data_IF_956277112871
#
_entry.id   IF_956277112871
#
_cell.length_a   1.000
_cell.length_b   1.000
_cell.length_c   1.000
_cell.angle_alpha   90.00
_cell.angle_beta   90.00
_cell.angle_gamma   90.00
#
_symmetry.space_group_name_H-M   'P 1'
#
loop_
_entity.id
_entity.type
_entity.pdbx_description
1 polymer ?
#
# COMPACT_ATOMS: atom_id res chain seq x y z
N UNK A 1 97.95 10.73 29.73
CA UNK A 1 97.55 9.10 29.80
C UNK A 1 96.31 10.25 29.19
N UNK A 2 96.12 10.57 28.41
CA UNK A 2 94.46 11.18 28.03
C UNK A 2 93.58 10.17 28.28
N UNK A 3 92.28 10.20 29.08
CA UNK A 3 90.93 9.42 28.86
C UNK A 3 90.05 10.15 27.95
N UNK A 4 89.51 8.70 27.20
CA UNK A 4 88.56 9.27 26.13
C UNK A 4 87.06 8.80 26.82
N UNK A 5 86.12 9.79 27.16
CA UNK A 5 84.95 8.93 28.00
C UNK A 5 83.58 9.34 26.44
N UNK A 6 83.23 8.13 26.22
CA UNK A 6 81.58 7.81 25.39
C UNK A 6 80.53 8.04 25.43
N UNK A 7 80.02 9.10 26.37
CA UNK A 7 79.08 9.17 26.38
C UNK A 7 78.19 10.21 25.83
N UNK A 8 77.15 9.47 25.07
CA UNK A 8 76.03 10.44 23.92
C UNK A 8 75.48 9.69 22.59
N UNK A 9 74.61 8.94 22.91
CA UNK A 9 73.31 8.58 22.08
C UNK A 9 72.13 8.61 22.85
N UNK A 10 71.64 9.71 22.77
CA UNK A 10 70.14 9.86 23.46
C UNK A 10 69.07 9.28 22.52
N UNK A 11 68.48 8.54 22.83
CA UNK A 11 67.64 7.47 21.78
C UNK A 11 66.19 8.61 21.82
N UNK A 12 66.42 9.55 20.76
CA UNK A 12 64.59 9.56 19.92
C UNK A 12 63.66 8.69 20.41
N UNK A 13 63.19 8.45 21.31
CA UNK A 13 61.86 7.34 21.54
C UNK A 13 60.75 8.80 21.24
N UNK A 14 60.44 8.34 20.14
CA UNK A 14 59.34 8.57 19.17
C UNK A 14 58.20 8.14 20.00
N UNK A 15 56.89 8.13 20.46
CA UNK A 15 55.85 7.70 21.29
C UNK A 15 55.12 7.47 20.74
N UNK A 16 54.18 6.55 19.33
CA UNK A 16 53.37 6.15 18.94
C UNK A 16 52.33 7.43 19.70
N UNK A 17 51.65 8.45 19.23
CA UNK A 17 50.28 9.54 20.02
C UNK A 17 49.31 8.09 19.49
N UNK A 18 49.05 7.65 20.29
CA UNK A 18 47.19 6.87 19.68
C UNK A 18 46.57 8.26 20.33
N UNK A 19 46.51 8.60 18.70
CA UNK A 19 45.15 8.95 18.50
C UNK A 19 43.60 8.34 18.58
N UNK A 20 43.49 8.74 19.72
CA UNK A 20 41.98 8.56 20.34
C UNK A 20 41.15 8.56 19.62
N UNK A 21 40.38 7.82 18.27
CA UNK A 21 39.24 7.95 17.89
C UNK A 21 38.25 8.24 18.76
N UNK A 22 38.08 9.75 19.02
CA UNK A 22 36.88 10.20 19.49
C UNK A 22 35.96 9.61 18.71
N UNK A 23 34.69 8.62 19.44
CA UNK A 23 33.40 8.20 18.89
C UNK A 23 33.21 9.37 18.15
N UNK A 24 32.77 9.43 16.37
CA UNK A 24 31.70 10.14 15.61
C UNK A 24 30.35 10.43 16.60
N UNK A 25 29.75 10.34 17.63
CA UNK A 25 28.77 11.31 18.34
C UNK A 25 27.96 11.31 17.12
N UNK A 26 27.12 10.40 16.06
CA UNK A 26 25.67 10.78 15.15
C UNK A 26 25.65 12.02 14.75
N UNK A 27 26.12 12.34 13.81
CA UNK A 27 25.57 13.71 13.07
C UNK A 27 24.17 14.02 13.29
N UNK A 28 23.82 14.84 13.87
CA UNK A 28 22.47 15.07 13.91
C UNK A 28 21.22 15.23 12.74
N UNK A 29 20.32 14.12 12.68
CA UNK A 29 19.47 14.04 11.42
C UNK A 29 19.15 15.43 11.05
N UNK A 30 19.61 15.63 9.99
CA UNK A 30 19.16 16.73 9.05
C UNK A 30 17.90 16.79 8.43
N UNK A 31 17.00 18.28 8.86
CA UNK A 31 15.81 18.34 8.57
C UNK A 31 15.40 17.31 6.84
N UNK A 32 16.09 16.87 6.41
CA UNK A 32 16.10 16.28 5.49
C UNK A 32 15.86 14.85 5.63
N UNK A 33 16.96 14.40 6.31
CA UNK A 33 16.95 12.99 6.78
C UNK A 33 15.21 12.60 7.18
N UNK A 34 15.41 13.59 7.89
CA UNK A 34 13.98 13.47 9.01
C UNK A 34 12.57 13.31 8.85
N UNK A 35 12.63 14.27 7.21
CA UNK A 35 11.29 14.54 6.58
C UNK A 35 11.43 13.15 5.49
N UNK A 36 12.89 13.11 4.87
CA UNK A 36 12.69 11.80 4.18
C UNK A 36 11.99 10.45 5.17
N UNK A 37 12.39 10.16 6.24
CA UNK A 37 12.08 9.39 6.85
C UNK A 37 10.30 9.29 7.48
N UNK A 38 9.61 10.63 7.82
CA UNK A 38 8.69 10.91 8.04
C UNK A 38 7.46 10.48 6.77
N UNK A 39 8.36 10.63 5.35
CA UNK A 39 7.80 10.76 3.75
C UNK A 39 7.29 8.54 4.39
N UNK A 40 9.02 7.88 4.09
CA UNK A 40 8.94 6.62 3.59
C UNK A 40 7.54 5.85 5.20
N UNK A 41 7.88 6.36 6.33
CA UNK A 41 6.66 5.82 7.36
C UNK A 41 5.23 6.24 6.59
N UNK A 42 4.55 7.00 6.33
CA UNK A 42 3.29 7.12 5.44
C UNK A 42 3.64 6.27 4.01
N UNK A 43 4.00 6.01 3.35
CA UNK A 43 3.98 5.63 2.19
C UNK A 43 4.37 4.73 2.35
N UNK A 44 4.99 3.42 3.20
CA UNK A 44 4.83 1.93 3.62
C UNK A 44 3.50 1.80 3.44
N UNK A 45 2.25 2.20 4.31
CA UNK A 45 1.36 1.37 4.46
C UNK A 45 -0.05 1.90 3.32
N UNK A 46 0.59 3.23 2.98
CA UNK A 46 -0.46 3.80 1.42
C UNK A 46 0.01 2.50 0.58
N UNK A 47 1.63 2.26 0.15
CA UNK A 47 1.70 1.14 -0.74
C UNK A 47 0.77 -0.01 -0.40
N UNK A 48 0.79 -0.63 0.51
CA UNK A 48 0.49 -1.98 0.99
C UNK A 48 -1.23 -2.10 0.86
N UNK A 49 -1.87 -1.11 1.40
CA UNK A 49 -3.21 -0.76 1.19
C UNK A 49 -3.76 -0.81 -0.49
N UNK A 50 -3.01 0.48 -0.88
CA UNK A 50 -3.40 0.81 -2.27
C UNK A 50 -2.62 -0.34 -3.52
N UNK A 51 -1.82 -1.37 -3.09
CA UNK A 51 -1.74 -2.24 -3.92
C UNK A 51 -2.52 -3.52 -4.29
N UNK A 52 -3.17 -3.70 -2.94
CA UNK A 52 -4.00 -4.80 -2.42
C UNK A 52 -5.27 -4.31 -2.91
N UNK A 53 -5.67 -3.11 -2.76
CA UNK A 53 -7.11 -2.44 -3.90
C UNK A 53 -6.75 -3.02 -5.13
N UNK A 54 -5.59 -1.97 -5.77
CA UNK A 54 -4.99 -2.29 -7.28
C UNK A 54 -5.20 -3.70 -8.06
N UNK A 55 -4.46 -4.85 -6.96
CA UNK A 55 -4.42 -6.17 -7.43
C UNK A 55 -6.20 -6.64 -7.66
N UNK A 56 -6.88 -6.52 -6.41
CA UNK A 56 -8.20 -6.90 -6.14
C UNK A 56 -9.31 -6.35 -7.66
N UNK A 57 -8.83 -5.10 -7.63
CA UNK A 57 -9.92 -4.17 -9.07
C UNK A 57 -9.33 -4.58 -10.29
N UNK A 58 -7.78 -5.16 -10.33
CA UNK A 58 -7.95 -5.61 -12.20
C UNK A 58 -7.40 -7.24 -11.81
N UNK A 59 -8.27 -7.96 -10.68
CA UNK A 59 -8.24 -10.05 -10.93
C UNK A 59 -10.14 -10.12 -11.27
N UNK A 60 -9.84 -10.04 -12.94
CA UNK A 60 -11.21 -10.86 -13.30
C UNK A 60 -11.87 -12.32 -12.56
N UNK A 61 -10.91 -12.96 -11.81
CA UNK A 61 -11.22 -14.42 -10.87
C UNK A 61 -11.88 -13.34 -9.73
N UNK A 62 -11.48 -12.75 -9.17
CA UNK A 62 -12.55 -12.04 -8.10
C UNK A 62 -13.88 -12.06 -8.67
N UNK A 63 -14.12 -10.85 -9.45
CA UNK A 63 -15.53 -10.60 -10.11
C UNK A 63 -16.21 -11.61 -10.58
N UNK A 64 -15.25 -12.86 -11.22
CA UNK A 64 -15.99 -14.26 -11.39
C UNK A 64 -16.11 -14.63 -10.74
N UNK A 65 -15.83 -14.75 -9.11
CA UNK A 65 -16.33 -15.48 -8.04
C UNK A 65 -17.53 -14.53 -7.32
N UNK A 66 -17.04 -13.54 -7.37
CA UNK A 66 -18.24 -12.55 -6.47
C UNK A 66 -19.98 -12.55 -7.68
N UNK A 67 -19.58 -12.92 -8.99
CA UNK A 67 -21.13 -13.06 -9.50
C UNK A 67 -21.58 -14.23 -9.08
N UNK A 68 -20.52 -15.45 -9.12
CA UNK A 68 -21.41 -16.67 -8.83
C UNK A 68 -21.88 -16.91 -7.09
N UNK A 69 -21.11 -16.29 -6.47
CA UNK A 69 -20.88 -16.26 -4.75
C UNK A 69 -22.56 -15.66 -4.49
N UNK A 70 -22.69 -14.18 -5.25
CA UNK A 70 -23.73 -13.61 -4.77
C UNK A 70 -25.10 -13.08 -5.39
N UNK A 71 -25.42 -14.41 -6.55
CA UNK A 71 -26.02 -14.73 -7.43
C UNK A 71 -26.39 -13.58 -8.22
N UNK A 72 -25.75 -12.81 -8.94
CA UNK A 72 -25.38 -11.61 -9.94
C UNK A 72 -25.99 -12.08 -11.05
N UNK A 73 -26.19 -12.87 -11.18
CA UNK A 73 -27.10 -13.74 -12.42
C UNK A 73 -28.74 -13.64 -12.12
N UNK A 74 -28.69 -13.67 -11.17
CA UNK A 74 -30.48 -13.62 -10.90
C UNK A 74 -30.79 -12.70 -10.59
N UNK A 75 -30.06 -11.96 -9.96
CA UNK A 75 -30.42 -10.51 -9.47
C UNK A 75 -30.76 -9.35 -10.86
N UNK A 76 -29.49 -9.24 -12.15
CA UNK A 76 -29.17 -8.89 -12.91
C UNK A 76 -29.81 -9.60 -14.35
N UNK A 77 -30.89 -10.39 -14.33
CA UNK A 77 -30.99 -10.80 -15.39
C UNK A 77 -30.46 -11.51 -16.37
N UNK A 78 -28.64 -11.17 -16.11
CA UNK A 78 -28.05 -11.67 -16.94
C UNK A 78 -27.56 -12.74 -17.19
N UNK A 79 -26.78 -13.43 -18.10
CA UNK A 79 -26.02 -14.84 -18.41
C UNK A 79 -24.55 -14.03 -17.55
N UNK A 80 -23.67 -15.51 -17.11
CA UNK A 80 -22.84 -15.11 -15.89
C UNK A 80 -21.71 -14.80 -17.55
N UNK A 81 -22.04 -15.41 -18.74
CA UNK A 81 -21.27 -14.93 -19.71
C UNK A 81 -21.01 -13.55 -20.31
N UNK A 82 -22.20 -12.74 -20.04
CA UNK A 82 -22.11 -10.98 -20.09
C UNK A 82 -21.81 -10.53 -18.86
N UNK A 83 -22.04 -10.90 -17.71
CA UNK A 83 -21.33 -10.33 -16.39
C UNK A 83 -19.78 -10.55 -16.39
N UNK A 84 -19.02 -11.77 -16.83
CA UNK A 84 -18.00 -11.92 -17.23
C UNK A 84 -16.95 -10.89 -18.20
N UNK A 85 -17.50 -10.66 -19.25
CA UNK A 85 -17.40 -9.63 -20.44
C UNK A 85 -17.56 -8.11 -19.77
N UNK A 86 -18.31 -7.86 -19.12
CA UNK A 86 -18.79 -6.76 -18.10
C UNK A 86 -17.72 -6.39 -17.34
N UNK A 87 -17.35 -7.50 -16.77
CA UNK A 87 -16.10 -7.22 -15.39
C UNK A 87 -14.91 -6.94 -16.10
N UNK A 88 -14.29 -7.82 -17.22
CA UNK A 88 -13.54 -7.61 -18.70
C UNK A 88 -13.42 -5.84 -18.71
N UNK A 89 -14.32 -5.25 -19.00
CA UNK A 89 -14.70 -3.90 -19.26
C UNK A 89 -14.60 -2.95 -18.66
N UNK A 90 -15.05 -3.47 -17.47
CA UNK A 90 -15.10 -2.74 -16.10
C UNK A 90 -13.60 -2.38 -15.98
N UNK A 91 -12.83 -3.24 -15.70
CA UNK A 91 -10.86 -3.82 -15.49
C UNK A 91 -10.46 -2.60 -16.18
N UNK A 92 -10.85 -3.05 -17.92
CA UNK A 92 -9.97 -2.29 -18.95
C UNK A 92 -10.20 -0.72 -19.25
N UNK A 93 -11.71 -0.31 -18.57
CA UNK A 93 -12.14 0.71 -18.36
C UNK A 93 -11.38 1.53 -17.42
N UNK A 94 -11.11 1.37 -16.38
CA UNK A 94 -10.22 1.72 -15.08
C UNK A 94 -8.63 1.90 -15.49
N UNK A 95 -8.14 1.26 -16.46
CA UNK A 95 -6.94 1.28 -17.37
C UNK A 95 -6.60 2.29 -18.49
N UNK A 96 -7.93 2.55 -19.42
CA UNK A 96 -7.66 3.39 -20.31
C UNK A 96 -8.66 4.84 -20.27
N UNK A 97 -8.16 5.36 -21.06
CA UNK A 97 -8.32 6.77 -21.39
C UNK A 97 -10.06 6.98 -21.87
N UNK A 98 -10.85 6.16 -22.15
CA UNK A 98 -12.04 6.44 -22.31
C UNK A 98 -13.00 7.15 -21.17
N UNK A 99 -13.51 7.93 -21.64
CA UNK A 99 -14.47 8.96 -20.58
C UNK A 99 -15.34 8.56 -19.87
N UNK A 100 -16.12 7.67 -20.71
CA UNK A 100 -17.66 6.64 -20.52
C UNK A 100 -17.48 5.07 -20.60
N UNK A 101 -17.82 4.41 -19.38
CA UNK A 101 -18.02 3.40 -19.78
C UNK A 101 -19.15 2.78 -20.73
N UNK A 102 -18.71 1.87 -21.66
CA UNK A 102 -19.54 1.48 -22.53
C UNK A 102 -19.99 -0.19 -22.47
N UNK A 103 -20.79 -0.61 -22.48
CA UNK A 103 -21.20 -1.96 -22.56
C UNK A 103 -22.21 -2.88 -22.99
N UNK A 104 -22.33 -3.03 -24.21
CA UNK A 104 -23.30 -2.90 -24.65
C UNK A 104 -23.77 -4.95 -24.75
N UNK A 105 -25.38 -5.03 -24.42
CA UNK A 105 -25.77 -6.19 -24.36
C UNK A 105 -27.07 -6.18 -25.28
N UNK A 106 -27.43 -7.79 -25.71
CA UNK A 106 -28.52 -7.97 -26.34
C UNK A 106 -29.53 -8.30 -25.15
N UNK A 107 -31.09 -7.62 -25.52
CA UNK A 107 -32.09 -7.74 -24.96
C UNK A 107 -33.11 -7.93 -26.01
N UNK A 108 -34.22 -8.91 -25.91
CA UNK A 108 -34.56 -9.27 -26.97
C UNK A 108 -34.23 -9.23 -28.64
N UNK A 109 -33.04 -9.73 -29.05
CA UNK A 109 -32.60 -9.29 -29.95
C UNK A 109 -31.96 -8.15 -30.31
N UNK A 110 -32.35 -6.41 -29.59
CA UNK A 110 -31.29 -5.61 -29.66
C UNK A 110 -30.26 -5.11 -28.96
N UNK A 111 -29.48 -4.56 -29.40
CA UNK A 111 -28.12 -3.86 -28.94
C UNK A 111 -28.58 -3.04 -27.70
N UNK A 112 -28.60 -3.21 -26.49
CA UNK A 112 -28.88 -1.77 -25.65
C UNK A 112 -27.44 -1.32 -24.92
N UNK A 113 -27.72 -0.22 -24.32
CA UNK A 113 -26.66 -0.06 -23.09
C UNK A 113 -26.68 -1.18 -22.01
N UNK A 114 -25.78 -1.90 -21.43
CA UNK A 114 -26.12 -2.70 -19.65
C UNK A 114 -26.17 -1.19 -18.84
N UNK A 115 -25.64 -0.24 -18.63
CA UNK A 115 -25.81 0.63 -18.07
C UNK A 115 -26.63 2.14 -18.14
N UNK A 116 -27.44 2.36 -17.07
CA UNK A 116 -28.00 3.92 -17.40
C UNK A 116 -27.41 4.62 -17.96
N UNK A 117 -27.40 6.39 -17.85
CA UNK A 117 -26.78 7.14 -17.78
C UNK A 117 -26.45 8.08 -16.49
N UNK A 118 -26.85 7.33 -14.95
CA UNK A 118 -26.69 7.33 -13.82
C UNK A 118 -25.95 6.82 -13.23
N UNK A 119 -25.76 5.45 -13.71
CA UNK A 119 -24.84 4.22 -13.65
C UNK A 119 -23.09 4.92 -14.50
N UNK A 120 -23.29 5.18 -15.63
CA UNK A 120 -21.90 5.34 -16.28
C UNK A 120 -21.72 6.76 -15.87
N UNK A 121 -22.45 7.70 -15.70
CA UNK A 121 -21.85 9.19 -14.58
C UNK A 121 -20.99 8.26 -13.46
N UNK A 122 -21.96 7.41 -12.48
CA UNK A 122 -20.85 7.19 -11.04
C UNK A 122 -19.84 6.39 -11.53
N UNK A 123 -19.89 5.49 -12.74
CA UNK A 123 -18.50 4.63 -12.86
C UNK A 123 -17.65 5.63 -13.33
N UNK A 124 -17.94 6.72 -14.16
CA UNK A 124 -16.52 7.77 -14.47
C UNK A 124 -15.90 8.20 -13.10
N UNK A 125 -17.01 8.39 -11.53
CA UNK A 125 -16.43 9.11 -10.90
C UNK A 125 -15.36 7.99 -10.30
N UNK A 126 -16.43 6.79 -9.97
CA UNK A 126 -15.50 5.63 -9.58
C UNK A 126 -13.90 5.90 -10.08
N UNK A 127 -13.91 6.23 -11.36
CA UNK A 127 -12.74 5.56 -12.50
C UNK A 127 -11.65 6.47 -11.84
N UNK A 128 -12.09 7.81 -11.52
CA UNK A 128 -11.30 9.02 -11.09
C UNK A 128 -10.78 9.19 -10.26
N UNK A 129 -11.57 8.01 -8.53
CA UNK A 129 -11.11 7.81 -7.49
C UNK A 129 -9.74 5.82 -7.42
N UNK A 130 -10.16 5.41 -8.14
CA UNK A 130 -9.18 4.39 -9.00
C UNK A 130 -8.29 5.51 -9.64
N UNK A 131 -8.01 6.08 -10.21
CA UNK A 131 -6.92 6.62 -10.65
C UNK A 131 -5.96 7.73 -9.53
N UNK A 132 -6.80 7.96 -8.74
CA UNK A 132 -6.32 8.20 -7.64
C UNK A 132 -5.49 7.37 -6.42
N UNK A 133 -6.03 6.10 -6.55
CA UNK A 133 -5.43 5.00 -6.06
C UNK A 133 -4.30 4.35 -6.45
N UNK A 134 -4.53 4.01 -7.92
CA UNK A 134 -3.10 4.06 -8.81
C UNK A 134 -1.88 5.00 -9.01
N UNK A 135 -2.22 5.97 -8.56
CA UNK A 135 -1.28 7.22 -8.34
C UNK A 135 -0.45 7.09 -7.25
N UNK A 136 -1.00 7.19 -6.11
CA UNK A 136 -0.58 6.98 -4.72
C UNK A 136 0.08 5.71 -4.86
N UNK A 137 -0.57 4.65 -5.30
CA UNK A 137 0.26 2.94 -5.45
C UNK A 137 1.88 3.50 -6.13
N UNK A 138 1.92 4.19 -6.81
CA UNK A 138 3.07 4.19 -8.14
C UNK A 138 3.88 5.21 -6.81
N UNK A 139 3.53 6.29 -6.40
CA UNK A 139 4.14 7.31 -5.52
C UNK A 139 4.60 6.76 -4.54
N UNK A 140 3.97 6.25 -3.74
CA UNK A 140 4.68 5.15 -2.49
C UNK A 140 4.99 4.09 -2.83
N UNK A 141 5.33 3.69 -3.56
CA UNK A 141 6.29 2.45 -4.39
C UNK A 141 7.69 3.36 -4.50
N UNK A 142 7.44 4.08 -5.33
CA UNK A 142 8.59 4.79 -5.71
C UNK A 142 9.23 5.29 -4.19
N UNK A 143 8.92 6.03 -3.47
CA UNK A 143 8.98 6.73 -2.21
C UNK A 143 9.67 5.65 -1.43
N UNK A 144 8.92 4.39 -1.22
CA UNK A 144 9.40 3.43 -0.70
C UNK A 144 11.18 2.47 -1.41
N UNK A 145 10.91 2.19 -2.47
CA UNK A 145 12.00 2.16 -3.10
C UNK A 145 13.34 3.09 -2.70
N UNK A 146 13.03 4.37 -3.25
CA UNK A 146 14.18 5.11 -3.36
C UNK A 146 14.95 5.30 -1.80
N UNK A 147 14.01 5.36 -0.67
CA UNK A 147 14.49 5.51 0.51
C UNK A 147 15.04 3.88 1.13
N UNK A 148 15.01 2.96 0.75
CA UNK A 148 15.08 1.67 0.79
C UNK A 148 17.12 1.89 0.16
N UNK A 149 16.62 1.99 -1.23
CA UNK A 149 18.08 1.73 -1.91
C UNK A 149 18.63 3.14 -1.14
N UNK A 150 18.72 4.31 -1.04
CA UNK A 150 19.06 5.03 -0.12
C UNK A 150 19.70 4.42 1.09
N UNK A 151 19.41 3.59 1.68
CA UNK A 151 19.74 3.08 3.28
C UNK A 151 20.53 1.58 2.82
N UNK A 152 20.38 1.30 1.85
CA UNK A 152 20.94 0.38 1.84
C UNK A 152 22.49 0.45 0.93
N UNK A 153 22.15 1.22 -0.14
CA UNK A 153 23.59 1.70 -1.09
C UNK A 153 24.35 2.87 -0.21
N UNK A 154 24.14 3.54 0.60
CA UNK A 154 25.08 4.63 0.98
C UNK A 154 25.29 4.61 2.63
N UNK A 155 24.32 4.01 3.25
CA UNK A 155 24.45 4.06 4.83
C UNK A 155 25.07 3.18 5.57
N UNK A 156 24.94 1.86 5.38
CA UNK A 156 25.87 0.60 6.24
C UNK A 156 24.70 0.09 6.93
N UNK A 157 25.17 -1.00 8.13
CA UNK A 157 24.59 -1.49 8.76
C UNK A 157 23.41 -0.50 10.14
N UNK A 158 24.22 0.30 10.19
CA UNK A 158 23.20 1.17 11.29
C UNK A 158 22.10 1.51 10.96
N UNK A 159 22.54 2.18 9.62
CA UNK A 159 20.99 2.33 8.78
C UNK A 159 19.90 1.58 8.74
N UNK A 160 19.98 0.03 8.28
CA UNK A 160 19.34 -0.72 8.53
C UNK A 160 18.32 -1.10 9.22
N UNK A 161 19.34 -0.82 10.62
CA UNK A 161 18.55 -1.14 12.20
C UNK A 161 17.12 0.08 12.38
N UNK A 162 17.61 1.08 11.57
CA UNK A 162 17.13 2.74 11.28
C UNK A 162 15.76 2.18 10.42
N UNK A 163 15.83 1.85 9.40
CA UNK A 163 14.79 1.42 8.40
C UNK A 163 14.36 0.06 8.93
N UNK A 164 14.33 -0.70 9.92
CA UNK A 164 13.27 -1.67 10.30
C UNK A 164 12.61 -1.14 11.29
N UNK A 165 13.01 0.29 12.11
CA UNK A 165 12.34 0.99 13.11
C UNK A 165 11.33 1.75 12.58
N UNK A 166 11.86 2.23 11.52
CA UNK A 166 10.76 2.85 10.46
C UNK A 166 9.70 1.97 9.72
N UNK A 167 9.98 1.01 9.25
CA UNK A 167 9.22 0.39 8.85
C UNK A 167 8.28 -0.63 9.75
N UNK A 168 8.62 -0.64 11.27
CA UNK A 168 7.80 -1.11 12.37
C UNK A 168 6.67 0.21 12.60
N UNK A 169 7.11 1.14 12.40
CA UNK A 169 6.14 2.43 13.02
C UNK A 169 5.15 2.80 11.58
N UNK A 170 5.79 2.55 10.46
CA UNK A 170 4.91 2.81 9.17
C UNK A 170 3.87 1.75 9.54
N UNK A 171 3.90 0.39 9.47
CA UNK A 171 3.24 -1.00 9.70
C UNK A 171 2.76 -0.87 10.60
N UNK A 172 2.95 -0.12 12.08
CA UNK A 172 1.96 0.13 12.77
C UNK A 172 1.24 1.16 12.99
N UNK A 173 0.69 2.21 12.03
CA UNK A 173 0.42 3.32 12.11
C UNK A 173 -0.64 2.86 10.97
N UNK A 174 -0.56 2.05 9.61
CA UNK A 174 -0.76 1.56 8.50
C UNK A 174 -2.44 0.33 9.55
N UNK A 175 -1.77 -0.40 10.09
CA UNK A 175 -2.37 -1.52 10.77
C UNK A 175 -3.43 -0.64 12.03
N UNK A 176 -3.20 0.74 12.35
CA UNK A 176 -3.92 1.30 13.32
C UNK A 176 -5.01 1.59 12.69
N UNK A 177 -4.82 2.05 11.41
CA UNK A 177 -5.99 2.79 10.38
C UNK A 177 -6.78 1.81 9.79
N UNK A 178 -6.45 0.64 9.11
CA UNK A 178 -7.31 -0.37 8.68
C UNK A 178 -7.64 -1.00 9.47
N UNK A 179 -7.45 -1.05 11.27
CA UNK A 179 -8.53 -1.94 12.22
C UNK A 179 -9.47 -0.49 12.70
N UNK A 180 -9.10 0.62 12.30
CA UNK A 180 -10.43 1.22 12.64
C UNK A 180 -11.73 1.19 11.68
N UNK A 181 -11.37 1.21 10.32
CA UNK A 181 -11.64 0.71 9.32
C UNK A 181 -12.80 -0.45 9.37
N UNK A 182 -11.93 -1.42 9.96
CA UNK A 182 -12.25 -3.00 10.01
C UNK A 182 -13.47 -3.19 10.53
N UNK A 183 -13.59 -2.37 12.26
CA UNK A 183 -14.11 -2.04 13.29
C UNK A 183 -15.37 -1.92 12.66
N UNK A 184 -15.17 -0.32 12.04
CA UNK A 184 -16.76 0.29 11.43
C UNK A 184 -16.91 -0.70 10.58
N UNK A 185 -16.40 -1.39 9.74
CA UNK A 185 -16.66 -2.28 8.47
C UNK A 185 -17.62 -3.71 9.24
N UNK A 186 -16.87 -4.05 10.32
CA UNK A 186 -17.40 -5.26 11.05
C UNK A 186 -19.03 -5.00 12.00
N UNK A 187 -19.15 -3.70 12.32
CA UNK A 187 -20.15 -3.20 13.34
C UNK A 187 -21.17 -2.81 12.82
N UNK A 188 -21.31 -2.30 11.18
CA UNK A 188 -22.34 -2.39 10.29
C UNK A 188 -21.57 -1.43 8.70
N UNK A 189 -21.58 -2.42 7.88
CA UNK A 189 -21.28 -2.24 6.81
C UNK A 189 -22.11 -1.17 5.82
N UNK A 190 -23.32 -1.28 5.92
CA UNK A 190 -24.46 -0.62 4.90
C UNK A 190 -23.95 0.94 5.60
N UNK A 191 -23.78 0.99 6.93
CA UNK A 191 -23.45 2.74 7.22
C UNK A 191 -22.02 3.19 6.88
N UNK A 192 -21.16 2.31 6.77
CA UNK A 192 -19.69 2.33 6.11
C UNK A 192 -19.28 2.82 4.98
N UNK A 193 -19.94 1.81 4.46
CA UNK A 193 -20.68 2.43 2.80
C UNK A 193 -20.91 3.34 2.71
N UNK A 194 -22.08 3.58 2.68
CA UNK A 194 -22.85 5.03 2.70
C UNK A 194 -21.53 5.91 3.14
N UNK A 195 -21.11 6.20 4.53
CA UNK A 195 -20.30 7.11 4.61
C UNK A 195 -19.34 7.51 3.44
N UNK A 196 -18.83 6.16 3.13
CA UNK A 196 -17.41 5.88 2.38
C UNK A 196 -18.33 7.00 0.87
N UNK A 197 -19.19 6.38 0.56
CA UNK A 197 -19.95 7.61 -0.50
C UNK A 197 -19.97 8.94 -0.37
N UNK A 198 -20.67 8.74 0.83
CA UNK A 198 -20.51 10.55 0.85
C UNK A 198 -19.40 11.08 0.83
N UNK A 199 -18.55 10.63 1.64
CA UNK A 199 -16.87 11.10 1.26
C UNK A 199 -16.28 11.24 0.32
N UNK A 200 -16.45 9.84 -0.54
CA UNK A 200 -15.62 9.57 -2.18
C UNK A 200 -16.34 10.58 -3.03
N UNK A 201 -17.47 11.10 -3.00
CA UNK A 201 -18.44 11.98 -4.15
C UNK A 201 -19.30 12.42 -3.69
N UNK A 202 -19.20 13.88 -4.44
CA UNK A 202 -19.91 14.97 -3.96
C UNK A 202 -21.59 15.21 -4.73
N UNK A 203 -21.98 14.40 -5.90
CA UNK A 203 -22.65 14.09 -6.46
C UNK A 203 -23.77 12.60 -5.71
N UNK A 204 -24.94 12.67 -6.12
CA UNK A 204 -25.73 11.41 -5.56
C UNK A 204 -25.81 10.17 -6.74
N UNK A 205 -24.74 10.46 -7.73
CA UNK A 205 -25.13 9.84 -9.36
C UNK A 205 -24.68 7.86 -8.15
N UNK A 206 -24.26 7.86 -7.32
CA UNK A 206 -23.87 6.39 -6.56
C UNK A 206 -24.98 6.23 -5.59
N UNK A 207 -26.39 6.70 -5.63
CA UNK A 207 -27.38 6.57 -4.93
C UNK A 207 -28.12 5.31 -5.68
N UNK A 208 -27.98 3.95 -6.04
CA UNK A 208 -28.16 3.25 -7.04
C UNK A 208 -29.60 2.35 -6.65
N UNK A 209 -30.12 2.38 -7.50
CA UNK A 209 -31.95 1.21 -6.95
C UNK A 209 -31.63 0.31 -7.17
N UNK A 210 -31.71 -1.04 -6.74
CA UNK A 210 -31.36 -2.36 -6.52
C UNK A 210 -32.32 -2.61 -7.58
N UNK A 211 -33.63 -2.50 -7.94
CA UNK A 211 -34.70 -2.38 -8.49
C UNK A 211 -34.45 -2.91 -9.89
N UNK A 212 -34.10 -1.74 -9.97
CA UNK A 212 -33.46 -0.99 -11.62
C UNK A 212 -32.15 -0.83 -12.50
N UNK A 213 -31.24 -0.14 -11.15
CA UNK A 213 -29.65 -0.10 -11.90
C UNK A 213 -29.66 -1.35 -11.79
N UNK A 214 -28.76 -1.92 -12.75
CA UNK A 214 -27.86 -3.06 -13.35
C UNK A 214 -26.37 -2.94 -12.19
N UNK A 215 -25.90 -1.92 -12.12
CA UNK A 215 -24.64 -1.99 -11.68
C UNK A 215 -25.27 -2.51 -9.90
N UNK A 216 -25.48 -2.01 -9.33
CA UNK A 216 -26.19 -2.42 -8.07
C UNK A 216 -26.73 -4.23 -7.96
N UNK A 217 -27.44 -4.57 -9.05
CA UNK A 217 -27.21 -6.18 -9.03
C UNK A 217 -26.52 -6.44 -9.41
N UNK A 218 -25.27 -6.50 -10.14
CA UNK A 218 -23.98 -6.68 -10.17
C UNK A 218 -23.26 -6.78 -9.27
N UNK A 219 -23.29 -5.92 -8.28
CA UNK A 219 -22.10 -5.41 -7.44
C UNK A 219 -23.15 -5.42 -6.26
N UNK A 220 -23.49 -6.47 -5.57
CA UNK A 220 -24.25 -6.17 -4.43
C UNK A 220 -23.84 -5.74 -2.77
N UNK A 221 -23.94 -5.30 -2.10
CA UNK A 221 -22.77 -4.95 -0.77
C UNK A 221 -22.36 -6.61 -0.10
N UNK A 222 -22.49 -7.29 -0.36
CA UNK A 222 -21.84 -8.60 0.15
C UNK A 222 -20.38 -8.67 -0.71
N UNK A 223 -20.77 -8.45 -2.08
CA UNK A 223 -19.76 -8.24 -2.67
C UNK A 223 -18.61 -7.02 -2.09
N UNK A 224 -18.41 -6.26 -1.78
CA UNK A 224 -17.70 -4.91 -1.21
C UNK A 224 -17.37 -4.98 -0.20
N UNK A 225 -18.43 -5.99 0.77
CA UNK A 225 -17.85 -6.24 2.17
C UNK A 225 -16.52 -7.11 2.29
N UNK A 226 -16.93 -8.30 1.14
CA UNK A 226 -15.80 -9.21 1.13
C UNK A 226 -14.24 -8.43 0.55
N UNK A 227 -14.66 -8.10 -0.45
CA UNK A 227 -13.57 -6.64 -0.75
C UNK A 227 -12.54 -6.29 0.01
N UNK A 228 -14.09 -5.84 0.85
CA UNK A 228 -12.99 -5.05 2.06
C UNK A 228 -11.91 -6.03 2.81
N UNK A 229 -12.70 -6.65 3.29
CA UNK A 229 -12.35 -7.97 4.13
C UNK A 229 -10.71 -8.97 3.28
N UNK A 230 -11.16 -9.03 2.29
CA UNK A 230 -9.61 -9.60 1.55
C UNK A 230 -8.59 -8.40 1.55
N UNK A 231 -9.00 -7.01 1.53
CA UNK A 231 -7.86 -5.80 1.29
C UNK A 231 -7.15 -5.79 2.43
N UNK A 232 -7.82 -5.96 3.34
CA UNK A 232 -7.68 -5.72 5.16
C UNK A 232 -6.80 -6.82 5.33
N UNK A 233 -7.18 -8.29 5.37
CA UNK A 233 -6.64 -9.28 5.21
C UNK A 233 -5.05 -9.27 4.07
N UNK A 234 -5.04 -9.27 3.44
CA UNK A 234 -4.09 -9.35 2.38
C UNK A 234 -3.23 -8.50 2.98
N UNK A 235 -2.92 -6.70 3.70
CA UNK A 235 -2.51 -5.81 4.35
C UNK A 235 -1.93 -6.35 5.41
N UNK A 236 -2.76 -6.54 6.77
CA UNK A 236 -2.43 -7.93 7.66
C UNK A 236 -1.35 -8.49 7.33
N UNK A 237 -1.52 -9.39 6.87
CA UNK A 237 -0.48 -10.44 6.11
C UNK A 237 0.90 -10.00 5.64
N UNK A 238 0.90 -9.08 4.75
CA UNK A 238 2.21 -8.32 4.38
C UNK A 238 2.47 -7.52 5.35
N UNK A 239 1.81 -6.43 6.46
CA UNK A 239 2.07 -6.37 8.07
C UNK A 239 3.13 -7.16 8.81
N UNK A 240 2.15 -8.48 9.03
CA UNK A 240 3.05 -9.51 9.62
C UNK A 240 4.75 -9.85 9.19
N UNK A 241 4.55 -9.87 7.95
CA UNK A 241 6.03 -10.34 7.16
C UNK A 241 6.77 -8.96 7.48
N UNK A 242 6.09 -7.76 7.40
CA UNK A 242 7.89 -6.75 7.64
C UNK A 242 7.69 -6.34 9.28
N UNK A 243 6.98 -6.73 9.81
CA UNK A 243 7.52 -6.96 11.19
C UNK A 243 8.31 -8.29 11.40
N UNK A 244 8.35 -9.43 10.86
CA UNK A 244 8.70 -10.63 11.23
C UNK A 244 10.30 -10.23 10.75
N UNK A 245 10.38 -9.65 9.57
CA UNK A 245 11.91 -9.24 9.10
C UNK A 245 12.44 -8.44 10.06
N UNK A 246 11.91 -7.04 10.20
CA UNK A 246 12.22 -6.09 11.10
C UNK A 246 12.77 -6.27 12.64
N UNK A 247 11.58 -7.38 12.94
CA UNK A 247 11.89 -7.32 14.26
C UNK A 247 13.45 -8.84 14.12
N UNK A 248 13.49 -9.68 13.63
CA UNK A 248 14.04 -10.59 13.56
C UNK A 248 16.02 -10.07 12.97
N UNK A 249 15.69 -9.49 11.92
CA UNK A 249 16.37 -8.23 12.17
C UNK A 249 17.43 -7.44 12.87
N UNK A 250 16.37 -7.13 13.71
CA UNK A 250 17.06 -6.09 15.12
C UNK A 250 17.46 -6.78 16.77
N UNK A 251 16.74 -8.04 16.46
CA UNK A 251 17.27 -9.52 17.71
C UNK A 251 18.64 -9.66 17.26
N UNK A 252 18.62 -10.44 15.59
CA UNK A 252 20.14 -10.99 15.16
C UNK A 252 21.32 -9.53 15.59
N UNK A 253 21.10 -8.47 15.13
CA UNK A 253 21.76 -7.67 15.48
C UNK A 253 22.62 -7.30 16.85
N UNK A 254 21.42 -7.57 17.46
CA UNK A 254 21.65 -7.04 19.15
C UNK A 254 22.63 -8.13 19.69
N UNK A 255 22.16 -9.51 19.27
CA UNK A 255 22.81 -10.80 19.73
C UNK A 255 24.36 -10.61 19.68
N UNK A 256 24.77 -10.20 18.27
CA UNK A 256 25.98 -10.55 17.79
C UNK A 256 26.70 -9.20 18.32
N UNK A 257 26.52 -8.49 19.30
CA UNK A 257 26.73 -7.58 19.45
C UNK A 257 27.20 -7.46 20.80
N UNK A 258 26.91 -8.52 21.63
CA UNK A 258 26.86 -9.04 23.02
C UNK A 258 27.71 -10.03 23.38
N UNK A 259 28.70 -10.68 22.45
CA UNK A 259 29.24 -11.57 22.64
C UNK A 259 30.95 -11.26 22.00
N UNK A 260 30.94 -9.74 21.75
CA UNK A 260 32.41 -8.60 21.90
C UNK A 260 32.61 -8.00 22.61
#
# INVERSE_FOLDING_TARGET
>A
ATCFDPAGLTGWGVRPTIHSRTPVRGAPMTILSRFAAALFVVALPVFLVSANVRFLASDAGYYQHGFREFDSSGRSGLPLADLDRAAQAIIDYFEDDATTLRILVTVDGQEASLYSAKETGHMRDVKSLMRVVYRANEVSLAIVLAYVACVVLWTGERSIAGLARLSLAGVGCGVAVVGIIGVFALTGFDQAWTTFHEIAFRNDLWRLDPETDRLIQMFPEPFWEEATLIVGGLTLVQAVLVVALSVGYLVFTRAGRGEG
#
